data_IF_677694858152
#
_entry.id   IF_677694858152
#
_cell.length_a   1.000
_cell.length_b   1.000
_cell.length_c   1.000
_cell.angle_alpha   90.00
_cell.angle_beta   90.00
_cell.angle_gamma   90.00
#
_symmetry.space_group_name_H-M   'P 1'
#
loop_
_entity.id
_entity.type
_entity.pdbx_description
1 polymer ?
#
# COMPACT_ATOMS: atom_id res chain seq x y z
N UNK A 1 11.68 3.75 -31.36
CA UNK A 1 11.02 5.03 -30.97
C UNK A 1 10.22 5.05 -29.44
N UNK A 2 11.19 4.96 -28.32
CA UNK A 2 11.40 5.32 -27.17
C UNK A 2 10.27 6.23 -26.63
N UNK A 3 8.69 6.04 -26.18
CA UNK A 3 8.25 7.25 -25.98
C UNK A 3 8.45 7.55 -23.96
N UNK A 4 9.26 8.58 -24.00
CA UNK A 4 9.93 8.88 -22.51
C UNK A 4 8.24 9.51 -22.20
N UNK A 5 7.56 8.45 -20.98
CA UNK A 5 6.61 8.84 -20.11
C UNK A 5 6.41 10.01 -19.39
N UNK A 6 5.44 10.68 -18.97
CA UNK A 6 5.58 11.85 -18.49
C UNK A 6 6.41 12.01 -17.23
N UNK A 7 7.48 12.29 -16.74
CA UNK A 7 7.97 12.68 -15.31
C UNK A 7 6.71 12.78 -14.37
N UNK A 8 6.36 12.07 -13.56
CA UNK A 8 5.64 12.31 -12.58
C UNK A 8 6.12 11.80 -11.21
N UNK A 9 7.46 12.50 -10.98
CA UNK A 9 8.18 12.82 -10.00
C UNK A 9 7.87 13.93 -9.39
N UNK A 10 7.03 14.06 -8.72
CA UNK A 10 6.86 15.34 -7.93
C UNK A 10 7.52 15.08 -6.05
N UNK A 11 8.58 15.81 -5.89
CA UNK A 11 9.23 15.63 -4.83
C UNK A 11 8.47 16.30 -3.26
N UNK A 12 7.02 16.12 -3.84
CA UNK A 12 6.55 16.77 -2.47
C UNK A 12 5.74 15.58 -1.38
N UNK A 13 5.56 15.66 -0.15
CA UNK A 13 5.46 15.05 0.52
C UNK A 13 3.63 14.16 0.43
N UNK A 14 3.53 12.94 1.01
CA UNK A 14 1.74 12.74 0.78
C UNK A 14 0.90 13.66 1.64
N UNK A 15 -0.06 14.45 1.09
CA UNK A 15 -0.61 14.98 1.60
C UNK A 15 -1.70 14.38 2.34
N UNK A 16 -1.23 13.61 3.68
CA UNK A 16 -2.19 12.61 4.28
C UNK A 16 -3.50 13.56 4.60
N UNK A 17 -3.96 14.86 4.77
CA UNK A 17 -4.92 15.08 4.69
C UNK A 17 -6.25 15.03 4.17
N UNK A 18 -5.53 15.25 2.62
CA UNK A 18 -6.30 15.21 1.66
C UNK A 18 -6.86 13.92 1.30
N UNK A 19 -5.59 12.86 1.22
CA UNK A 19 -5.72 11.51 1.45
C UNK A 19 -7.11 10.71 2.13
N UNK A 20 -6.45 11.04 3.62
CA UNK A 20 -7.28 11.09 4.68
C UNK A 20 -9.27 11.65 4.13
N UNK A 21 -9.44 12.84 3.61
CA UNK A 21 -10.66 12.92 3.49
C UNK A 21 -11.03 12.04 2.20
N UNK A 22 -10.54 11.75 0.91
CA UNK A 22 -10.92 11.25 0.28
C UNK A 22 -11.13 9.88 0.23
N UNK A 23 -10.47 8.96 1.28
CA UNK A 23 -11.07 7.93 2.15
C UNK A 23 -12.31 8.39 2.26
N UNK A 24 -12.14 8.75 3.03
CA UNK A 24 -13.91 9.33 4.06
C UNK A 24 -14.85 8.94 3.20
N UNK A 25 -14.93 9.91 2.19
CA UNK A 25 -16.18 9.55 0.77
C UNK A 25 -16.35 8.48 -0.27
N UNK A 26 -15.31 7.42 0.48
CA UNK A 26 -15.06 6.02 0.01
C UNK A 26 -15.99 5.11 0.41
N UNK A 27 -15.95 3.55 0.05
CA UNK A 27 -16.70 2.64 0.28
C UNK A 27 -16.67 2.16 2.12
N UNK A 28 -15.52 3.15 2.46
CA UNK A 28 -15.40 2.62 4.06
C UNK A 28 -14.86 1.29 4.61
N UNK A 29 -14.48 0.76 3.53
CA UNK A 29 -14.06 -1.38 3.39
C UNK A 29 -12.77 -1.12 4.52
N UNK A 30 -11.92 -0.58 3.55
CA UNK A 30 -10.70 -0.47 3.85
C UNK A 30 -9.95 1.29 3.95
N UNK A 31 -8.79 1.80 4.13
CA UNK A 31 -8.17 2.93 3.90
C UNK A 31 -8.13 3.69 5.73
N UNK A 32 -9.38 3.57 6.18
CA UNK A 32 -9.07 3.89 7.75
C UNK A 32 -9.52 3.04 8.78
N UNK A 33 -8.88 3.48 9.86
CA UNK A 33 -8.37 4.59 10.14
C UNK A 33 -6.45 4.86 9.36
N UNK A 34 -6.43 6.21 8.80
CA UNK A 34 -5.21 6.31 8.41
C UNK A 34 -4.33 6.76 9.23
N UNK A 35 -3.04 5.97 9.77
CA UNK A 35 -1.56 6.57 10.19
C UNK A 35 -0.77 6.99 9.35
N UNK A 36 -0.85 7.93 9.60
CA UNK A 36 0.51 8.86 8.40
C UNK A 36 1.84 8.74 9.47
N UNK A 37 3.24 8.75 8.73
CA UNK A 37 4.73 8.35 9.35
C UNK A 37 5.77 8.64 8.26
N UNK A 38 6.12 9.75 8.35
CA UNK A 38 7.16 10.39 7.34
C UNK A 38 7.92 9.61 7.05
N UNK A 39 8.56 8.69 8.25
CA UNK A 39 9.42 7.37 8.21
C UNK A 39 9.47 6.49 8.94
N UNK A 40 9.56 5.56 8.92
CA UNK A 40 9.33 4.04 9.05
C UNK A 40 10.75 3.18 9.12
N UNK A 41 10.87 2.21 10.14
CA UNK A 41 11.04 1.05 9.28
C UNK A 41 10.64 0.19 8.56
N UNK A 42 9.21 -0.23 8.60
CA UNK A 42 8.15 -0.68 7.60
C UNK A 42 7.09 -0.49 7.97
N UNK A 43 6.25 -0.33 7.35
CA UNK A 43 4.46 0.04 7.86
C UNK A 43 4.09 -1.36 8.09
N UNK A 44 4.85 -2.21 7.31
CA UNK A 44 4.06 -3.63 7.64
C UNK A 44 4.50 -4.24 9.14
N UNK A 45 5.56 -3.73 9.62
CA UNK A 45 6.06 -3.93 11.44
C UNK A 45 4.38 -3.06 11.80
N UNK A 46 4.85 -2.30 12.08
CA UNK A 46 3.51 -0.71 12.50
C UNK A 46 2.45 -1.17 12.36
N UNK A 47 1.55 -2.20 11.43
CA UNK A 47 0.65 -2.66 10.84
C UNK A 47 0.55 -4.28 12.15
N UNK A 48 1.64 -4.62 12.03
CA UNK A 48 1.62 -5.54 12.42
C UNK A 48 0.96 -5.62 13.87
N UNK A 49 2.06 -4.74 14.52
CA UNK A 49 1.55 -4.51 15.93
C UNK A 49 0.47 -3.59 16.38
N UNK A 50 0.17 -3.08 15.47
CA UNK A 50 -1.73 -2.07 15.57
C UNK A 50 -2.09 -3.31 15.40
N UNK A 51 -2.46 -4.17 14.96
CA UNK A 51 -3.21 -5.35 14.15
C UNK A 51 -3.25 -6.63 15.88
N UNK A 52 -1.87 -6.80 16.69
CA UNK A 52 -1.66 -7.38 17.54
C UNK A 52 -2.81 -6.77 19.01
N UNK A 53 -2.29 -5.31 19.12
CA UNK A 53 -2.89 -4.49 20.02
C UNK A 53 -4.35 -4.21 19.70
N UNK A 54 -5.14 -4.88 18.54
CA UNK A 54 -6.41 -4.93 18.14
C UNK A 54 -7.00 -4.05 17.44
N UNK A 55 -6.29 -2.86 16.62
CA UNK A 55 -6.71 -2.17 15.84
C UNK A 55 -7.41 -2.88 14.78
N UNK A 56 -8.56 -2.11 13.80
CA UNK A 56 -9.84 -2.27 13.29
C UNK A 56 -9.27 -2.70 12.13
N UNK A 57 -10.27 -3.60 11.20
CA UNK A 57 -10.27 -3.95 10.05
C UNK A 57 -10.03 -2.72 9.23
N UNK A 58 -9.68 -2.44 8.19
CA UNK A 58 -9.24 -1.13 7.35
C UNK A 58 -8.27 -0.36 7.61
N UNK A 59 -7.68 -0.74 9.19
CA UNK A 59 -6.81 0.92 9.58
C UNK A 59 -5.38 0.34 8.28
N UNK A 60 -5.04 1.39 8.50
CA UNK A 60 -4.27 1.70 6.98
C UNK A 60 -2.99 2.75 7.52
N UNK A 61 -1.78 1.83 7.57
CA UNK A 61 -0.70 2.84 7.74
C UNK A 61 -0.21 2.52 6.18
N UNK A 62 0.79 4.61 6.68
CA UNK A 62 1.38 4.91 5.62
C UNK A 62 2.50 5.65 5.45
N UNK A 63 3.31 5.31 4.54
CA UNK A 63 4.91 6.06 5.02
C UNK A 63 5.26 6.76 3.66
N UNK A 64 6.41 7.91 3.96
CA UNK A 64 6.72 8.61 2.37
C UNK A 64 7.85 7.30 2.20
N UNK A 65 8.78 7.26 3.46
CA UNK A 65 9.77 6.44 3.56
C UNK A 65 10.07 5.30 4.18
N UNK A 66 10.59 4.39 4.07
CA UNK A 66 10.59 2.89 4.73
C UNK A 66 12.63 2.93 4.91
N UNK A 67 12.94 2.38 5.94
CA UNK A 67 14.38 2.91 6.00
C UNK A 67 14.97 0.86 6.46
N UNK A 68 13.94 -0.33 6.61
CA UNK A 68 13.83 -1.31 6.35
C UNK A 68 12.94 -2.37 6.29
N UNK A 69 12.19 -1.38 4.73
CA UNK A 69 11.52 -2.69 4.15
C UNK A 69 11.56 -3.60 4.10
N UNK A 70 11.15 -4.94 3.36
CA UNK A 70 11.34 -6.08 3.34
C UNK A 70 10.36 -6.46 2.13
N UNK A 71 11.52 -7.38 1.36
CA UNK A 71 10.77 -7.71 -0.16
C UNK A 71 9.98 -9.18 0.82
N UNK A 72 9.28 -9.84 -0.77
CA UNK A 72 9.24 -11.34 -0.16
C UNK A 72 10.29 -12.66 0.30
N UNK A 73 9.96 -12.84 1.20
CA UNK A 73 10.76 -14.40 1.43
C UNK A 73 12.14 -13.68 2.13
N UNK A 74 12.47 -12.01 2.48
CA UNK A 74 13.81 -11.67 2.75
C UNK A 74 14.34 -11.70 1.84
N UNK A 75 14.36 -11.93 0.63
CA UNK A 75 15.72 -12.33 -0.45
C UNK A 75 16.48 -10.46 -0.77
N UNK A 76 15.27 -9.06 -0.83
CA UNK A 76 15.89 -8.14 -0.92
C UNK A 76 15.35 -7.26 0.04
N UNK A 77 15.79 -6.34 0.83
CA UNK A 77 15.64 -4.71 1.07
C UNK A 77 14.64 -4.80 -0.14
N UNK A 78 13.19 -4.43 0.49
CA UNK A 78 12.47 -3.28 -0.34
C UNK A 78 13.05 -1.27 0.27
N UNK A 79 13.87 -0.70 -1.09
CA UNK A 79 13.65 0.12 -1.14
C UNK A 79 12.59 1.39 -1.12
N UNK A 80 12.17 2.28 -0.48
CA UNK A 80 11.18 3.35 -0.24
C UNK A 80 11.81 4.39 0.18
N UNK A 81 12.22 5.58 -0.78
CA UNK A 81 12.47 6.88 -0.38
C UNK A 81 11.39 7.67 -0.89
N UNK A 82 11.73 8.40 0.27
CA UNK A 82 10.64 9.76 0.34
C UNK A 82 10.31 9.93 -1.15
N UNK A 83 9.36 10.27 -1.25
CA UNK A 83 8.34 10.71 -2.84
C UNK A 83 8.67 9.48 -3.55
N UNK A 84 9.07 8.32 -3.49
CA UNK A 84 9.86 7.32 -4.67
C UNK A 84 8.83 6.12 -4.48
N UNK A 85 8.08 6.09 -3.37
CA UNK A 85 6.70 5.08 -3.75
C UNK A 85 5.68 5.61 -2.97
N UNK A 86 4.38 4.80 -2.94
CA UNK A 86 3.71 4.66 -2.14
C UNK A 86 3.90 3.77 -1.03
N UNK A 87 4.29 3.65 -0.01
CA UNK A 87 4.74 2.70 0.75
C UNK A 87 3.26 2.34 1.77
N UNK A 88 2.50 1.48 2.02
CA UNK A 88 1.21 1.45 2.98
C UNK A 88 1.30 -0.19 3.33
N UNK A 89 0.57 -0.55 4.57
CA UNK A 89 0.26 -1.65 5.01
C UNK A 89 -1.14 -1.51 5.54
N UNK A 90 -2.40 -2.50 5.17
CA UNK A 90 -3.77 -2.55 5.03
C UNK A 90 -3.99 -3.73 6.41
N UNK A 91 -4.80 -3.67 7.70
CA UNK A 91 -5.26 -4.52 8.44
C UNK A 91 -6.60 -4.87 7.65
N UNK A 92 -6.49 -6.16 7.51
CA UNK A 92 -7.60 -7.25 7.24
C UNK A 92 -7.93 -7.88 8.10
N UNK A 93 -9.10 -7.88 8.50
CA UNK A 93 -9.59 -8.96 9.37
C UNK A 93 -10.60 -9.71 8.68
N UNK A 94 -10.31 -11.24 8.18
CA UNK A 94 -10.62 -12.14 7.85
C UNK A 94 -10.96 -13.28 8.24
N UNK A 95 -12.06 -13.57 9.10
CA UNK A 95 -12.21 -14.66 10.09
C UNK A 95 -13.51 -15.08 9.02
N UNK A 96 -13.93 -14.86 8.26
CA UNK A 96 -15.00 -15.48 7.73
C UNK A 96 -14.51 -16.41 6.06
N UNK A 97 -13.47 -16.08 6.08
CA UNK A 97 -11.97 -16.73 5.01
C UNK A 97 -11.99 -17.95 5.30
N UNK A 98 -11.89 -18.84 4.70
CA UNK A 98 -10.85 -20.39 4.89
C UNK A 98 -9.43 -20.22 4.74
N UNK A 99 -8.73 -20.28 5.58
CA UNK A 99 -7.01 -20.21 5.25
C UNK A 99 -6.47 -20.65 4.14
N UNK A 100 -7.26 -21.65 3.17
CA UNK A 100 -6.46 -22.20 1.76
C UNK A 100 -6.74 -20.59 0.95
N UNK A 101 -7.89 -19.84 1.57
CA UNK A 101 -8.50 -18.91 0.74
C UNK A 101 -7.56 -17.53 0.45
N UNK A 102 -6.85 -16.84 1.85
CA UNK A 102 -5.88 -16.09 1.98
C UNK A 102 -5.02 -15.93 0.72
N UNK A 103 -4.68 -16.63 -0.32
CA UNK A 103 -3.53 -16.66 -0.65
C UNK A 103 -3.88 -15.51 -1.55
N UNK A 104 -5.41 -15.81 -2.47
CA UNK A 104 -6.16 -14.85 -3.01
C UNK A 104 -6.47 -13.34 -2.91
N UNK A 105 -5.92 -13.49 -1.61
CA UNK A 105 -6.05 -11.79 -1.76
C UNK A 105 -5.01 -11.04 -1.85
N UNK A 106 -3.49 -11.50 -2.12
CA UNK A 106 -2.57 -11.32 -2.58
C UNK A 106 -2.79 -11.22 -3.76
N UNK A 107 -3.49 -11.68 -5.14
CA UNK A 107 -3.83 -11.63 -5.93
C UNK A 107 -4.99 -10.77 -6.21
N UNK A 108 -5.79 -10.64 -5.23
CA UNK A 108 -6.65 -9.53 -5.72
C UNK A 108 -6.61 -8.12 -5.41
N UNK A 109 -5.62 -8.05 -4.65
CA UNK A 109 -4.39 -6.87 -4.15
C UNK A 109 -3.88 -6.09 -5.00
N UNK A 110 -2.91 -7.25 -5.76
CA UNK A 110 -2.32 -7.13 -6.83
C UNK A 110 -2.81 -6.44 -8.61
N UNK A 111 -4.13 -6.95 -8.96
CA UNK A 111 -5.61 -6.57 -9.38
C UNK A 111 -5.44 -4.99 -9.01
N UNK A 112 -6.06 -4.78 -7.95
CA UNK A 112 -6.63 -3.73 -8.12
C UNK A 112 -5.35 -2.27 -7.57
N UNK A 113 -4.48 -3.03 -7.29
CA UNK A 113 -2.96 -1.55 -7.48
C UNK A 113 -3.17 -1.66 -8.87
N UNK A 114 -2.63 -2.33 -10.07
CA UNK A 114 -2.87 -2.39 -11.43
C UNK A 114 -3.97 -1.12 -11.80
N UNK A 115 -5.24 -1.78 -11.63
CA UNK A 115 -5.99 -0.94 -11.78
C UNK A 115 -6.01 1.00 -11.27
N UNK A 116 -5.96 0.59 -10.14
CA UNK A 116 -5.31 1.52 -9.76
C UNK A 116 -3.97 3.21 -10.43
N UNK A 117 -3.03 1.95 -10.64
CA UNK A 117 -2.41 2.84 -11.51
C UNK A 117 -2.88 3.07 -13.09
N UNK A 118 -3.35 2.19 -13.27
CA UNK A 118 -3.58 2.44 -14.90
C UNK A 118 -5.01 3.93 -14.80
N UNK A 119 -5.86 3.93 -13.95
CA UNK A 119 -6.82 4.65 -13.58
C UNK A 119 -6.41 6.26 -13.31
N UNK A 120 -5.17 5.91 -13.15
CA UNK A 120 -4.29 7.28 -12.37
C UNK A 120 -3.25 8.04 -13.66
N UNK A 121 -3.21 7.13 -13.86
CA UNK A 121 -1.83 7.45 -15.10
C UNK A 121 -2.08 7.37 -16.36
N UNK A 122 -3.27 6.12 -16.87
CA UNK A 122 -3.17 5.97 -18.08
C UNK A 122 -2.67 4.66 -18.30
N UNK A 123 -1.64 4.09 -17.58
CA UNK A 123 -0.33 3.26 -18.38
C UNK A 123 -1.01 1.88 -18.29
N UNK A 124 -0.44 1.24 -18.99
CA UNK A 124 -1.07 -0.20 -19.16
C UNK A 124 -0.15 -1.01 -18.18
N UNK A 125 -0.92 -1.45 -17.44
CA UNK A 125 0.07 -2.76 -16.23
C UNK A 125 -0.29 -4.01 -16.45
N UNK A 126 0.84 -5.57 -16.34
CA UNK A 126 0.69 -6.60 -16.56
C UNK A 126 0.96 -6.90 -14.91
N UNK A 127 0.46 -7.73 -14.25
CA UNK A 127 1.03 -8.68 -13.62
C UNK A 127 2.24 -9.36 -13.28
N UNK A 128 2.72 -9.72 -12.71
CA UNK A 128 3.98 -11.16 -12.77
C UNK A 128 3.20 -11.94 -11.39
N UNK A 129 2.89 -13.04 -11.42
CA UNK A 129 2.50 -13.85 -10.55
C UNK A 129 4.07 -14.17 -9.81
N UNK A 130 3.83 -14.71 -8.50
CA UNK A 130 2.79 -14.52 -7.56
C UNK A 130 2.58 -13.07 -6.84
N UNK A 131 3.14 -12.43 -7.29
CA UNK A 131 3.50 -10.70 -6.51
C UNK A 131 4.40 -9.98 -7.01
#
# INVERSE_FOLDING_TARGET
MHAEGPALVTSEPLDHAIVRRRLANGTGLVGLPLVYLPVVGSTNDVAGEMARTGASHGTTVVADAQTAGRGRRGKAPWQSPPGGSIAMSVILRLSSVAPERLGRIAIAVAVAVGDAIGSATGLRTAGKWPN
#
